data_IF_220513005604
#
_entry.id   IF_220513005604
#
_cell.length_a   1.000
_cell.length_b   1.000
_cell.length_c   1.000
_cell.angle_alpha   90.00
_cell.angle_beta   90.00
_cell.angle_gamma   90.00
#
_symmetry.space_group_name_H-M   'P 1'
#
loop_
_entity.id
_entity.type
_entity.pdbx_description
1 polymer ?
#
# COMPACT_ATOMS: atom_id res chain seq x y z
N UNK A 1 -35.30 24.64 28.70
CA UNK A 1 -34.67 23.66 27.04
C UNK A 1 -33.91 22.67 27.91
N UNK A 2 -34.50 21.20 27.55
CA UNK A 2 -33.33 20.00 27.65
C UNK A 2 -32.36 20.37 25.79
N UNK A 3 -31.24 20.08 26.80
CA UNK A 3 -30.15 20.22 25.99
C UNK A 3 -30.24 19.17 24.36
N UNK A 4 -29.90 19.13 23.51
CA UNK A 4 -29.04 18.38 22.73
C UNK A 4 -27.68 18.08 23.00
N UNK A 5 -27.76 16.63 22.61
CA UNK A 5 -26.03 16.14 23.25
C UNK A 5 -25.49 15.19 22.10
N UNK A 6 -24.15 15.32 21.76
CA UNK A 6 -24.11 15.30 20.62
C UNK A 6 -22.25 14.42 21.30
N UNK A 7 -22.20 13.23 20.88
CA UNK A 7 -20.87 12.70 22.06
C UNK A 7 -20.14 12.03 20.72
N UNK A 8 -18.81 12.36 20.35
CA UNK A 8 -18.20 11.35 19.33
C UNK A 8 -16.98 10.27 20.51
N UNK A 9 -16.88 9.40 19.96
CA UNK A 9 -16.00 8.25 20.27
C UNK A 9 -16.66 7.79 21.92
N UNK A 10 -17.91 6.96 21.62
CA UNK A 10 -18.83 6.99 22.77
C UNK A 10 -17.78 5.68 23.32
N UNK A 11 -17.08 5.13 22.45
CA UNK A 11 -16.67 3.51 22.67
C UNK A 11 -15.40 4.00 24.48
N UNK A 12 -15.39 5.52 24.18
CA UNK A 12 -13.86 5.65 25.77
C UNK A 12 -14.60 6.37 26.25
N UNK A 13 -15.95 5.98 27.00
CA UNK A 13 -16.57 6.24 27.84
C UNK A 13 -17.40 4.97 28.42
N UNK A 14 -17.52 5.15 29.51
CA UNK A 14 -17.47 4.20 30.54
C UNK A 14 -19.25 3.77 30.72
N UNK A 15 -20.14 3.17 30.82
CA UNK A 15 -21.78 3.52 31.66
C UNK A 15 -22.35 4.26 32.10
N UNK A 16 -21.50 4.50 33.34
CA UNK A 16 -21.71 6.01 34.09
C UNK A 16 -22.03 6.58 33.63
N UNK A 17 -20.68 7.24 32.95
CA UNK A 17 -20.34 8.47 31.65
C UNK A 17 -21.70 8.69 30.78
N UNK A 18 -21.96 7.60 30.12
CA UNK A 18 -23.26 7.26 29.14
C UNK A 18 -24.54 7.71 29.77
N UNK A 19 -24.49 7.16 31.09
CA UNK A 19 -25.48 7.08 31.62
C UNK A 19 -25.63 9.48 32.64
N UNK A 20 -24.95 9.37 32.16
CA UNK A 20 -24.68 10.88 32.13
C UNK A 20 -25.10 11.69 31.40
N UNK A 21 -25.11 11.33 30.04
CA UNK A 21 -25.17 12.14 28.53
C UNK A 21 -26.99 11.91 28.79
N UNK A 22 -27.72 10.08 29.06
CA UNK A 22 -29.24 10.30 29.40
C UNK A 22 -29.92 11.44 29.94
N UNK A 23 -29.04 11.89 31.23
CA UNK A 23 -29.54 12.73 31.72
C UNK A 23 -29.70 14.32 31.73
N UNK A 24 -28.63 14.14 30.57
CA UNK A 24 -28.49 15.67 30.35
C UNK A 24 -28.71 16.18 29.18
N UNK A 25 -29.35 15.05 28.51
CA UNK A 25 -29.98 14.98 27.17
C UNK A 25 -31.48 15.40 27.23
N UNK A 26 -32.22 15.98 26.31
CA UNK A 26 -33.78 15.30 26.27
C UNK A 26 -34.46 14.80 25.21
N UNK A 27 -35.71 14.65 25.31
CA UNK A 27 -36.03 13.36 24.68
C UNK A 27 -35.68 13.83 22.94
N UNK A 28 -35.08 12.56 22.48
CA UNK A 28 -34.52 12.77 20.90
C UNK A 28 -33.13 13.28 21.13
N UNK A 29 -32.78 13.80 21.96
CA UNK A 29 -31.84 15.16 22.27
C UNK A 29 -30.32 14.36 22.20
N UNK A 30 -30.02 13.00 21.78
CA UNK A 30 -28.89 12.17 22.66
C UNK A 30 -28.49 11.24 21.07
N UNK A 31 -27.36 11.72 20.61
CA UNK A 31 -26.53 11.07 19.62
C UNK A 31 -25.38 10.72 19.95
N UNK A 32 -24.94 9.78 19.49
CA UNK A 32 -23.50 8.63 19.89
C UNK A 32 -23.06 8.35 18.89
N UNK A 33 -22.08 8.31 18.44
CA UNK A 33 -21.29 7.96 17.42
C UNK A 33 -19.49 7.61 18.10
N UNK A 34 -19.37 6.54 17.15
CA UNK A 34 -17.97 5.50 17.56
C UNK A 34 -17.79 4.40 16.67
N UNK A 35 -16.73 3.58 16.94
CA UNK A 35 -16.04 2.58 16.61
C UNK A 35 -15.83 1.59 17.78
N UNK A 36 -16.22 0.56 17.66
CA UNK A 36 -15.94 -0.27 18.89
C UNK A 36 -14.37 -0.81 19.02
N UNK A 37 -13.93 -0.95 17.35
CA UNK A 37 -12.76 -1.73 17.49
C UNK A 37 -11.85 -0.86 17.79
N UNK A 38 -11.84 0.37 18.09
CA UNK A 38 -10.82 1.40 18.38
C UNK A 38 -11.18 1.90 20.12
N UNK A 39 -11.73 0.84 20.86
CA UNK A 39 -11.45 0.87 22.56
C UNK A 39 -10.07 0.71 22.56
N UNK A 40 -9.09 1.72 22.56
CA UNK A 40 -7.77 1.43 23.38
C UNK A 40 -7.40 1.58 24.72
N UNK A 41 -8.58 2.66 25.32
CA UNK A 41 -8.64 2.55 27.17
C UNK A 41 -8.62 1.45 27.74
N UNK A 42 -7.87 0.90 28.54
CA UNK A 42 -7.39 -0.57 29.35
C UNK A 42 -9.01 0.00 30.22
N UNK A 43 -9.27 -1.86 30.12
CA UNK A 43 -10.44 -1.65 31.37
C UNK A 43 -12.01 -1.25 30.49
N UNK A 44 -11.59 -0.77 29.47
CA UNK A 44 -13.04 -0.60 28.13
C UNK A 44 -13.28 -1.63 27.30
N UNK A 45 -14.18 -2.85 27.54
CA UNK A 45 -14.90 -3.17 26.70
C UNK A 45 -15.96 -2.61 26.17
N UNK A 46 -16.17 -1.72 25.30
CA UNK A 46 -17.65 -1.23 24.57
C UNK A 46 -17.91 -1.83 23.48
N UNK A 47 -19.60 -2.26 23.76
CA UNK A 47 -20.22 -2.56 22.54
C UNK A 47 -21.40 -1.96 22.65
N UNK A 48 -22.04 -1.61 21.39
CA UNK A 48 -23.45 -0.62 21.66
C UNK A 48 -24.81 -1.29 22.31
N UNK A 49 -24.21 -2.60 21.81
CA UNK A 49 -25.29 -3.62 23.14
C UNK A 49 -25.68 -2.61 24.46
N UNK A 50 -24.34 -1.86 24.88
CA UNK A 50 -24.07 -1.89 26.71
C UNK A 50 -24.84 -0.26 27.10
N UNK A 51 -24.77 0.45 25.51
CA UNK A 51 -25.68 1.60 25.44
C UNK A 51 -27.05 2.12 25.44
N UNK A 52 -27.39 0.36 24.53
CA UNK A 52 -28.77 0.40 24.84
C UNK A 52 -28.91 -0.21 26.58
N UNK A 53 -28.71 -1.08 26.93
CA UNK A 53 -28.59 -1.31 28.42
C UNK A 53 -28.84 -0.14 29.27
N UNK A 54 -27.86 1.23 29.19
CA UNK A 54 -28.19 2.36 30.10
C UNK A 54 -29.46 2.60 29.46
N UNK A 55 -29.78 2.82 28.21
CA UNK A 55 -31.31 3.53 27.93
C UNK A 55 -32.08 2.94 28.65
N UNK A 56 -32.20 1.74 28.43
CA UNK A 56 -33.64 0.76 29.06
C UNK A 56 -33.43 1.02 29.91
N UNK A 57 -32.72 1.19 31.05
CA UNK A 57 -32.48 0.98 32.69
C UNK A 57 -33.06 2.75 32.74
N UNK A 58 -32.45 3.68 31.97
CA UNK A 58 -33.61 5.00 32.55
C UNK A 58 -34.87 5.32 31.45
N UNK A 59 -35.00 4.02 31.38
CA UNK A 59 -36.64 4.22 30.70
C UNK A 59 -36.52 5.12 29.05
N UNK A 60 -35.59 4.95 28.25
CA UNK A 60 -35.41 5.31 27.34
C UNK A 60 -35.29 4.04 25.90
N UNK A 61 -36.17 4.47 24.95
CA UNK A 61 -36.22 3.33 23.98
C UNK A 61 -35.16 3.80 22.87
N UNK A 62 -33.76 3.35 23.21
CA UNK A 62 -32.76 3.33 22.09
C UNK A 62 -32.46 2.75 20.84
N UNK A 63 -32.86 3.55 19.22
CA UNK A 63 -32.98 2.99 18.18
C UNK A 63 -31.82 1.98 17.76
N UNK A 64 -31.89 0.87 16.93
CA UNK A 64 -30.50 0.05 16.37
C UNK A 64 -29.46 1.03 16.14
N UNK A 65 -27.71 1.18 16.28
CA UNK A 65 -27.15 1.80 15.98
C UNK A 65 -27.14 1.69 14.04
N UNK A 66 -27.19 2.95 13.40
CA UNK A 66 -26.96 2.74 12.31
C UNK A 66 -25.48 2.64 11.64
N UNK A 67 -25.22 1.97 11.19
CA UNK A 67 -24.04 1.46 10.06
C UNK A 67 -23.53 2.34 9.24
N UNK A 68 -22.09 2.95 9.02
CA UNK A 68 -21.57 3.31 7.87
C UNK A 68 -20.31 2.74 7.65
N UNK A 69 -20.03 2.52 6.34
CA UNK A 69 -19.30 1.13 6.01
C UNK A 69 -18.37 1.66 4.61
N UNK A 70 -18.97 3.08 4.06
CA UNK A 70 -18.00 3.78 2.96
C UNK A 70 -17.30 4.47 3.57
N UNK A 71 -15.70 3.97 3.38
CA UNK A 71 -14.52 4.68 3.61
C UNK A 71 -13.99 5.97 2.72
N UNK A 72 -14.35 7.01 2.82
CA UNK A 72 -13.58 7.97 2.09
C UNK A 72 -12.75 8.42 2.31
N UNK A 73 -11.78 8.20 3.58
CA UNK A 73 -10.52 8.63 4.03
C UNK A 73 -9.15 7.76 3.46
N UNK A 74 -9.82 7.14 3.62
CA UNK A 74 -8.36 6.07 3.38
C UNK A 74 -8.44 4.85 1.52
N UNK A 75 -8.31 4.62 1.17
CA UNK A 75 -7.95 3.65 -0.01
C UNK A 75 -8.12 2.35 0.55
N UNK A 76 -8.02 0.80 -0.73
CA UNK A 76 -8.64 -0.33 -0.12
C UNK A 76 -7.21 -1.01 0.39
N UNK A 77 -6.42 -0.42 -0.32
CA UNK A 77 -5.37 -0.92 0.03
C UNK A 77 -4.81 -1.13 1.50
N UNK A 78 -4.83 -0.23 2.36
CA UNK A 78 -5.49 0.03 4.22
C UNK A 78 -5.83 -0.42 4.46
N UNK A 79 -7.40 -0.38 4.08
CA UNK A 79 -8.76 -1.05 4.54
C UNK A 79 -8.31 -2.50 4.53
N UNK A 80 -8.32 -3.25 3.20
CA UNK A 80 -7.81 -4.43 3.59
C UNK A 80 -6.97 -5.03 4.38
N UNK A 81 -5.78 -4.49 5.00
CA UNK A 81 -4.54 -4.55 6.05
C UNK A 81 -5.86 -4.63 7.17
N UNK A 82 -6.49 -3.06 7.65
CA UNK A 82 -7.11 -3.13 8.54
C UNK A 82 -8.40 -4.17 9.11
N UNK A 83 -9.06 -4.48 7.78
CA UNK A 83 -9.96 -5.66 7.72
C UNK A 83 -9.13 -7.11 8.38
N UNK A 84 -8.18 -7.37 8.01
CA UNK A 84 -7.18 -8.49 8.03
C UNK A 84 -6.58 -8.26 9.71
N UNK A 85 -6.73 -7.12 10.47
CA UNK A 85 -6.87 -6.84 11.55
C UNK A 85 -7.74 -7.52 12.51
N UNK A 86 -8.85 -6.66 12.14
CA UNK A 86 -10.56 -7.01 12.13
C UNK A 86 -10.81 -8.66 12.51
N UNK A 87 -10.11 -9.40 11.01
CA UNK A 87 -10.43 -10.86 10.84
C UNK A 87 -10.06 -11.55 12.00
N UNK A 88 -8.30 -11.20 12.42
CA UNK A 88 -8.00 -12.04 13.33
C UNK A 88 -8.68 -11.65 15.06
N UNK A 89 -8.60 -10.73 15.08
CA UNK A 89 -9.82 -9.96 16.27
C UNK A 89 -11.18 -10.52 16.16
N UNK A 90 -11.62 -10.49 15.68
CA UNK A 90 -13.55 -11.63 15.32
C UNK A 90 -13.28 -12.68 15.75
N UNK A 91 -11.85 -13.33 15.49
CA UNK A 91 -11.83 -14.87 15.25
C UNK A 91 -11.31 -15.50 16.30
N UNK A 92 -11.06 -14.70 16.85
CA UNK A 92 -9.74 -15.30 18.23
C UNK A 92 -10.36 -14.74 19.83
N UNK A 93 -10.83 -13.49 19.78
CA UNK A 93 -11.02 -12.98 20.51
C UNK A 93 -12.89 -12.38 20.27
N UNK A 94 -13.99 -12.89 20.09
CA UNK A 94 -15.42 -12.90 19.77
C UNK A 94 -15.41 -11.99 21.12
N UNK A 95 -15.68 -11.95 21.90
CA UNK A 95 -15.92 -11.25 22.94
C UNK A 95 -15.03 -9.76 23.13
N UNK A 96 -14.35 -9.19 22.66
CA UNK A 96 -13.61 -8.30 22.56
C UNK A 96 -13.89 -7.22 21.71
N UNK A 97 -15.08 -7.37 20.73
CA UNK A 97 -16.07 -6.37 19.81
C UNK A 97 -17.42 -7.21 19.06
N UNK A 98 -17.81 -6.33 18.59
CA UNK A 98 -18.81 -7.13 18.17
C UNK A 98 -18.68 -7.06 16.29
N UNK A 99 -18.63 -8.16 15.88
CA UNK A 99 -18.36 -7.95 14.19
C UNK A 99 -18.84 -7.01 13.12
N UNK A 100 -18.41 -5.91 13.26
CA UNK A 100 -19.16 -5.11 11.92
C UNK A 100 -19.22 -5.40 10.14
N UNK A 101 -19.83 -4.67 9.45
CA UNK A 101 -19.19 -4.86 7.78
C UNK A 101 -17.88 -4.62 7.92
N UNK A 102 -17.22 -5.22 7.19
CA UNK A 102 -15.79 -4.42 7.07
C UNK A 102 -15.85 -3.09 5.92
N UNK A 103 -14.86 -2.18 6.39
CA UNK A 103 -14.83 -1.02 5.39
C UNK A 103 -14.55 -1.32 4.11
N UNK A 104 -15.19 0.00 3.15
CA UNK A 104 -14.99 -0.42 1.75
C UNK A 104 -14.45 1.02 1.26
N UNK A 105 -13.33 0.98 0.33
CA UNK A 105 -12.55 2.41 0.29
C UNK A 105 -13.22 2.53 -0.91
N UNK A 106 -13.49 3.78 -1.51
CA UNK A 106 -13.69 4.53 -2.69
C UNK A 106 -12.92 4.13 -4.11
N UNK A 107 -11.86 3.68 -3.91
CA UNK A 107 -10.97 2.98 -5.26
C UNK A 107 -9.76 2.35 -4.26
N UNK A 108 -8.94 1.63 -5.14
CA UNK A 108 -8.18 0.92 -5.09
C UNK A 108 -6.90 1.65 -4.80
N UNK A 109 -5.98 1.54 -3.49
CA UNK A 109 -4.33 2.01 -3.74
C UNK A 109 -3.55 1.36 -3.30
N UNK A 110 -2.17 1.64 -3.14
CA UNK A 110 -1.15 0.72 -2.95
C UNK A 110 -1.54 -0.39 -1.93
N UNK A 111 -0.81 -1.32 -1.95
CA UNK A 111 -0.63 -2.04 -0.56
C UNK A 111 0.67 -1.47 0.24
N UNK A 112 0.12 -1.60 1.30
CA UNK A 112 1.33 -1.42 2.90
C UNK A 112 2.59 -1.71 2.45
N UNK A 113 3.60 -0.85 2.55
CA UNK A 113 5.08 -1.42 2.38
C UNK A 113 5.35 -1.96 4.24
N UNK A 114 6.72 -3.06 3.35
CA UNK A 114 7.36 -4.01 4.75
C UNK A 114 8.92 -4.02 4.54
N UNK A 115 9.56 -3.28 5.65
CA UNK A 115 10.54 -3.23 5.55
C UNK A 115 11.19 -4.28 7.20
N UNK A 116 11.96 -4.88 6.59
CA UNK A 116 12.80 -5.76 7.55
C UNK A 116 14.10 -5.61 7.87
N UNK A 117 14.42 -5.43 8.38
CA UNK A 117 16.24 -5.06 9.44
C UNK A 117 16.76 -4.09 8.38
N UNK A 118 15.96 -3.01 8.57
CA UNK A 118 16.28 -1.55 8.64
C UNK A 118 17.28 -0.96 9.58
N UNK A 119 18.41 -0.18 9.15
CA UNK A 119 18.94 0.21 10.15
C UNK A 119 18.40 1.72 10.77
N UNK A 120 19.08 2.33 11.88
CA UNK A 120 18.46 3.52 12.38
C UNK A 120 19.23 4.79 11.11
N UNK A 121 20.19 4.58 10.78
CA UNK A 121 20.88 5.41 9.80
C UNK A 121 19.91 5.31 8.67
N UNK A 122 19.85 4.70 8.32
CA UNK A 122 18.63 4.17 6.86
C UNK A 122 17.76 4.83 7.03
N UNK A 123 16.46 4.84 8.65
CA UNK A 123 15.70 5.08 8.36
C UNK A 123 15.18 6.49 8.98
N UNK A 124 16.70 7.26 9.41
CA UNK A 124 16.94 8.81 9.58
C UNK A 124 16.84 9.26 7.93
N UNK A 125 17.73 8.59 6.97
CA UNK A 125 17.76 9.69 5.84
C UNK A 125 15.84 9.26 5.01
N UNK A 126 15.37 8.18 4.80
CA UNK A 126 14.07 8.24 4.90
C UNK A 126 13.21 8.99 5.13
N UNK A 127 13.12 9.20 6.63
CA UNK A 127 12.23 10.68 7.35
C UNK A 127 13.10 11.70 7.23
N UNK A 128 14.43 12.00 6.89
CA UNK A 128 14.83 13.16 6.52
C UNK A 128 14.73 13.77 5.11
N UNK A 129 14.13 13.06 4.08
CA UNK A 129 14.56 13.34 2.32
C UNK A 129 13.23 13.10 2.05
N UNK A 130 13.28 11.27 1.50
CA UNK A 130 11.84 10.64 0.90
C UNK A 130 10.87 10.32 1.89
N UNK A 131 10.83 10.77 2.62
CA UNK A 131 9.08 10.44 3.27
C UNK A 131 9.26 11.52 4.66
N UNK A 132 9.54 12.68 4.23
CA UNK A 132 9.47 13.66 5.15
C UNK A 132 7.89 14.26 5.34
N UNK A 133 7.78 14.41 6.71
CA UNK A 133 6.44 14.45 7.42
C UNK A 133 5.82 13.25 7.43
N UNK A 134 6.48 12.06 7.56
CA UNK A 134 5.97 10.61 7.38
C UNK A 134 5.79 11.04 9.31
N UNK A 135 4.24 9.72 9.66
CA UNK A 135 4.17 10.03 10.74
C UNK A 135 4.56 8.38 11.47
N UNK A 136 5.72 8.45 12.45
CA UNK A 136 6.10 7.21 13.55
C UNK A 136 5.09 6.93 14.35
N UNK A 137 4.67 5.37 14.08
CA UNK A 137 3.89 5.14 15.46
C UNK A 137 4.13 4.24 15.93
N UNK A 138 4.58 4.27 17.06
CA UNK A 138 5.26 3.10 18.22
C UNK A 138 3.85 2.31 18.94
N UNK A 139 4.85 2.01 20.36
CA UNK A 139 4.25 2.03 21.88
C UNK A 139 4.22 3.35 22.62
N UNK A 140 3.38 3.79 22.76
CA UNK A 140 3.41 5.01 24.00
C UNK A 140 4.52 4.83 24.79
N UNK A 141 5.29 4.03 25.60
CA UNK A 141 6.24 3.63 26.54
C UNK A 141 7.37 4.04 25.66
N UNK A 142 7.58 3.84 24.29
CA UNK A 142 8.64 3.84 23.47
C UNK A 142 8.73 5.38 22.69
N UNK A 143 8.10 5.86 22.68
CA UNK A 143 7.95 7.34 21.68
C UNK A 143 9.21 8.13 22.00
N UNK A 144 9.51 8.20 23.93
CA UNK A 144 10.62 9.04 23.96
C UNK A 144 12.06 7.98 23.58
N UNK A 145 12.08 7.34 23.71
CA UNK A 145 13.42 6.19 23.44
C UNK A 145 13.27 6.45 21.79
N UNK A 146 12.61 6.10 20.82
CA UNK A 146 12.96 6.00 19.65
C UNK A 146 12.76 7.88 19.06
N UNK A 147 12.08 8.84 19.42
CA UNK A 147 12.52 10.07 19.29
C UNK A 147 14.20 10.56 19.37
N UNK A 148 14.72 10.20 20.53
CA UNK A 148 15.67 10.10 20.29
C UNK A 148 16.84 9.50 19.13
N UNK A 149 16.15 8.35 19.14
CA UNK A 149 17.36 7.17 18.27
C UNK A 149 17.22 7.86 17.04
N UNK A 150 16.09 8.45 16.50
CA UNK A 150 15.98 9.11 15.05
C UNK A 150 16.30 10.56 15.07
N UNK A 151 17.08 10.78 15.55
CA UNK A 151 17.79 12.52 15.62
C UNK A 151 16.63 13.30 16.08
N UNK A 152 15.98 13.07 17.15
CA UNK A 152 15.12 14.14 17.53
C UNK A 152 13.88 14.60 16.68
N UNK A 153 13.42 13.69 15.66
CA UNK A 153 11.94 13.43 15.00
C UNK A 153 11.03 13.80 15.59
N UNK A 154 10.38 15.02 14.77
CA UNK A 154 9.13 15.35 15.98
C UNK A 154 8.20 14.38 16.06
N UNK A 155 8.00 14.12 14.26
CA UNK A 155 6.80 13.27 14.43
C UNK A 155 6.21 11.59 15.08
N UNK A 156 7.21 11.34 15.81
CA UNK A 156 7.00 10.30 16.69
C UNK A 156 5.82 10.44 17.70
N UNK A 157 5.06 9.82 17.49
CA UNK A 157 4.45 9.29 18.24
C UNK A 157 3.66 8.26 18.81
N UNK A 158 3.16 8.04 19.93
CA UNK A 158 2.01 6.40 20.28
C UNK A 158 0.94 6.35 20.14
N UNK A 159 0.26 4.79 19.60
CA UNK A 159 -0.39 5.00 18.92
C UNK A 159 -1.69 5.51 19.57
N UNK A 160 -2.30 5.89 20.70
CA UNK A 160 -2.91 6.43 21.27
C UNK A 160 -2.87 7.57 21.56
N UNK A 161 -1.59 7.91 21.64
CA UNK A 161 -1.61 9.68 21.58
C UNK A 161 -2.32 9.81 20.19
N UNK A 162 -1.90 9.45 19.08
CA UNK A 162 -2.36 9.22 17.24
C UNK A 162 -3.85 9.11 17.77
N UNK A 163 -5.03 8.72 18.57
CA UNK A 163 -6.13 8.25 18.42
C UNK A 163 -6.61 9.51 17.98
N UNK A 164 -7.68 9.36 16.78
CA UNK A 164 -8.30 10.86 16.65
C UNK A 164 -8.04 11.47 15.96
N UNK A 165 -6.40 11.30 15.24
CA UNK A 165 -5.60 12.02 14.42
C UNK A 165 -5.47 11.54 12.99
N UNK A 166 -5.41 11.94 11.65
CA UNK A 166 -5.39 11.54 10.56
C UNK A 166 -4.19 11.92 10.21
N UNK A 167 -3.29 10.92 8.95
CA UNK A 167 -1.69 11.12 8.25
C UNK A 167 -1.76 10.58 7.16
N UNK A 168 -1.18 11.51 6.22
CA UNK A 168 -1.16 10.88 4.91
C UNK A 168 -0.07 9.91 4.58
N UNK A 169 0.77 10.03 5.67
CA UNK A 169 1.69 8.51 5.55
C UNK A 169 2.14 8.30 7.12
N UNK A 170 2.09 7.08 7.13
CA UNK A 170 2.15 6.47 8.61
C UNK A 170 3.41 5.14 8.67
N UNK A 171 4.31 5.05 9.34
CA UNK A 171 5.25 4.16 9.42
C UNK A 171 4.49 3.57 11.10
N UNK A 172 4.46 2.09 11.08
CA UNK A 172 4.90 1.98 12.35
C UNK A 172 6.07 0.84 12.50
N UNK A 173 6.84 1.53 13.57
CA UNK A 173 8.53 1.21 13.98
C UNK A 173 8.33 0.34 15.26
N UNK A 174 9.09 -0.93 14.76
CA UNK A 174 9.12 -2.19 16.04
C UNK A 174 8.21 -2.17 16.57
N UNK A 175 6.35 -2.33 15.89
CA UNK A 175 5.55 -2.45 16.48
C UNK A 175 5.33 -3.91 17.02
N UNK A 176 5.51 -4.94 16.63
CA UNK A 176 5.51 -6.41 16.58
C UNK A 176 6.67 -6.57 17.49
N UNK A 177 7.99 -6.69 17.39
CA UNK A 177 9.24 -6.60 18.35
C UNK A 177 8.95 -6.17 19.55
N UNK A 178 8.36 -4.70 19.65
CA UNK A 178 8.44 -4.34 21.36
C UNK A 178 6.74 -4.87 22.09
N UNK A 179 5.73 -6.01 21.40
CA UNK A 179 5.40 -6.69 22.22
C UNK A 179 6.04 -7.53 23.14
N UNK A 180 5.53 -7.45 24.26
CA UNK A 180 5.81 -8.08 25.57
C UNK A 180 6.58 -9.55 25.46
N UNK A 181 7.60 -9.49 25.77
CA UNK A 181 8.49 -11.31 25.66
C UNK A 181 7.42 -12.67 25.59
N UNK A 182 6.33 -12.28 26.79
CA UNK A 182 5.68 -13.38 27.10
C UNK A 182 4.54 -13.70 26.22
N UNK A 183 4.47 -12.49 25.10
CA UNK A 183 3.40 -12.50 24.60
C UNK A 183 3.66 -12.64 22.60
N UNK A 184 4.80 -12.74 22.91
CA UNK A 184 6.04 -13.20 21.11
C UNK A 184 5.20 -13.98 20.77
N UNK A 185 5.16 -15.29 21.36
CA UNK A 185 4.85 -16.98 21.25
C UNK A 185 3.54 -16.76 20.82
N UNK A 186 2.53 -16.09 21.60
CA UNK A 186 1.34 -16.29 21.73
C UNK A 186 0.99 -15.54 20.18
N UNK A 187 1.31 -14.22 20.07
CA UNK A 187 0.89 -13.39 19.31
C UNK A 187 1.43 -14.35 17.62
N UNK A 188 2.68 -14.70 17.46
CA UNK A 188 2.70 -16.10 16.28
C UNK A 188 2.05 -16.84 16.01
N UNK A 189 1.72 -17.43 17.39
CA UNK A 189 0.26 -18.74 17.29
C UNK A 189 -0.80 -17.91 16.34
N UNK A 190 -0.95 -16.70 16.76
CA UNK A 190 -2.47 -15.76 16.24
C UNK A 190 -2.36 -16.13 14.66
N UNK A 191 -1.35 -14.83 14.32
CA UNK A 191 -0.86 -14.68 12.42
C UNK A 191 -1.31 -16.08 11.96
N UNK A 192 0.18 -16.87 12.44
CA UNK A 192 -0.44 -18.56 11.92
C UNK A 192 -1.46 -19.46 11.84
N UNK A 193 -2.60 -18.57 12.94
CA UNK A 193 -3.94 -19.49 12.97
C UNK A 193 -3.50 -20.80 13.43
N UNK A 194 -2.90 -21.37 14.74
CA UNK A 194 -2.43 -21.78 15.63
C UNK A 194 -3.08 -21.76 16.75
N UNK A 195 -3.69 -20.87 17.05
CA UNK A 195 -4.63 -20.66 18.43
C UNK A 195 -5.35 -22.02 18.81
N UNK A 196 -5.84 -22.00 20.41
CA UNK A 196 -6.35 -23.36 20.99
C UNK A 196 -7.68 -22.47 21.05
N UNK A 197 -8.76 -23.13 21.38
CA UNK A 197 -9.97 -22.52 21.83
C UNK A 197 -9.77 -21.55 23.24
N UNK A 198 -9.08 -21.71 23.81
CA UNK A 198 -8.81 -20.99 25.29
C UNK A 198 -7.82 -19.86 24.81
N UNK A 199 -7.88 -19.47 23.67
CA UNK A 199 -6.85 -18.25 23.58
C UNK A 199 -7.39 -17.12 24.23
N UNK A 200 -8.51 -16.66 24.01
CA UNK A 200 -9.06 -15.53 24.88
C UNK A 200 -9.16 -14.95 26.27
N UNK A 201 -8.82 -16.27 26.81
CA UNK A 201 -8.60 -16.26 28.28
C UNK A 201 -7.86 -16.43 28.83
N UNK A 202 -6.11 -16.88 27.85
CA UNK A 202 -5.38 -17.47 28.39
C UNK A 202 -4.26 -16.30 27.65
N UNK A 203 -4.93 -15.27 26.73
CA UNK A 203 -3.73 -14.49 26.23
C UNK A 203 -4.50 -12.94 25.88
N UNK A 204 -5.24 -12.47 26.91
CA UNK A 204 -6.54 -11.10 26.88
C UNK A 204 -5.44 -9.87 26.36
N UNK A 205 -4.52 -10.12 26.96
CA UNK A 205 -3.54 -8.73 26.09
C UNK A 205 -3.31 -8.88 24.86
N UNK A 206 -3.34 -9.73 24.22
CA UNK A 206 -3.33 -9.70 22.92
C UNK A 206 -4.22 -9.13 21.91
N UNK A 207 -5.75 -9.09 22.50
CA UNK A 207 -6.38 -8.43 22.15
C UNK A 207 -6.37 -6.82 22.21
N UNK A 208 -5.97 -6.12 23.04
CA UNK A 208 -5.26 -5.13 23.20
C UNK A 208 -4.42 -4.53 22.00
N UNK A 209 -3.15 -5.45 21.88
CA UNK A 209 -2.24 -5.23 20.78
C UNK A 209 -2.79 -5.35 19.36
N UNK A 210 -4.02 -6.01 18.91
CA UNK A 210 -4.30 -6.10 17.78
C UNK A 210 -5.02 -4.82 17.68
N UNK A 211 -6.29 -3.99 18.99
CA UNK A 211 -7.06 -2.69 18.98
C UNK A 211 -6.08 -2.14 18.60
N UNK A 212 -4.56 -1.88 19.32
CA UNK A 212 -3.73 -0.42 19.24
C UNK A 212 -3.38 -0.61 17.37
N UNK A 213 -3.35 -2.08 16.89
CA UNK A 213 -2.73 -2.26 15.49
C UNK A 213 -3.75 -1.15 14.51
N UNK A 214 -4.78 -2.14 14.72
CA UNK A 214 -6.03 -1.56 14.26
C UNK A 214 -6.56 0.46 14.04
N UNK A 215 -6.06 1.00 15.36
CA UNK A 215 -6.54 2.12 15.62
C UNK A 215 -5.16 3.18 14.87
N UNK A 216 -3.76 2.83 14.54
CA UNK A 216 -3.00 2.93 13.96
C UNK A 216 -3.10 2.57 12.56
N UNK A 217 -3.48 1.66 12.19
CA UNK A 217 -3.53 1.28 10.75
C UNK A 217 -4.83 2.44 9.92
N UNK A 218 -5.67 2.54 10.92
CA UNK A 218 -6.93 3.69 10.49
C UNK A 218 -6.22 5.07 10.63
N UNK A 219 -5.44 5.19 11.11
CA UNK A 219 -5.20 7.02 10.85
C UNK A 219 -4.50 7.28 9.60
N UNK A 220 -4.31 6.07 8.99
CA UNK A 220 -3.47 6.78 7.72
C UNK A 220 -4.17 6.73 6.25
N UNK A 221 -4.18 7.36 5.54
CA UNK A 221 -4.98 8.20 4.53
C UNK A 221 -4.31 7.87 3.10
N UNK A 222 -3.03 7.50 3.14
CA UNK A 222 -2.31 7.82 1.75
C UNK A 222 -1.33 6.46 1.54
N UNK A 223 -0.17 6.28 2.67
CA UNK A 223 0.87 5.18 2.80
C UNK A 223 0.82 4.74 3.81
N UNK A 224 1.08 3.34 3.94
CA UNK A 224 1.31 2.73 5.26
C UNK A 224 2.88 2.06 5.38
N UNK A 225 3.75 1.46 6.08
CA UNK A 225 4.63 1.00 6.11
C UNK A 225 4.72 0.26 7.74
N UNK A 226 5.17 -1.16 7.66
CA UNK A 226 5.41 -1.36 8.63
C UNK A 226 7.18 -1.96 8.68
N UNK A 227 7.65 -1.41 9.86
CA UNK A 227 9.20 -1.25 9.86
C UNK A 227 9.46 -2.38 11.10
N UNK A 228 10.40 -2.72 10.73
CA UNK A 228 11.06 -3.93 11.47
C UNK A 228 12.57 -3.81 11.91
N UNK A 229 13.64 -2.62 12.60
CA UNK A 229 14.87 -2.84 12.60
C UNK A 229 15.36 -4.13 13.12
N UNK A 230 14.76 -4.97 13.56
CA UNK A 230 15.54 -6.41 14.00
C UNK A 230 14.38 -8.11 14.07
N UNK A 231 14.96 -8.42 14.03
CA UNK A 231 13.97 -9.90 13.90
C UNK A 231 13.55 -10.08 15.31
N UNK A 232 12.06 -10.44 14.93
CA UNK A 232 11.63 -11.08 16.77
C UNK A 232 10.83 -12.02 16.11
N UNK A 233 9.94 -12.79 16.80
CA UNK A 233 9.08 -13.97 16.73
C UNK A 233 7.82 -13.47 16.43
N UNK A 234 7.08 -12.64 16.82
CA UNK A 234 5.88 -12.03 16.64
C UNK A 234 6.09 -10.81 15.45
N UNK A 235 7.45 -10.14 15.31
CA UNK A 235 7.89 -9.46 14.10
C UNK A 235 7.69 -10.26 12.84
N UNK A 236 8.51 -11.01 12.51
CA UNK A 236 8.95 -12.16 11.35
C UNK A 236 7.00 -12.98 11.12
N UNK A 237 6.17 -13.30 12.14
CA UNK A 237 5.94 -13.88 11.80
C UNK A 237 4.40 -12.58 10.98
N UNK A 238 4.12 -11.69 12.31
CA UNK A 238 3.36 -10.53 11.14
C UNK A 238 4.06 -10.21 9.70
N UNK A 239 5.32 -9.98 9.73
CA UNK A 239 5.63 -9.32 8.22
C UNK A 239 5.44 -10.43 7.21
N UNK A 240 5.71 -12.15 7.48
CA UNK A 240 5.01 -13.03 6.80
C UNK A 240 3.80 -12.89 6.81
N UNK A 241 2.67 -13.16 7.59
CA UNK A 241 1.05 -12.45 7.67
C UNK A 241 0.46 -11.65 6.55
N UNK A 242 1.39 -10.46 6.72
CA UNK A 242 1.25 -9.42 5.72
C UNK A 242 1.72 -9.63 4.34
N UNK A 243 2.77 -10.31 4.13
CA UNK A 243 2.84 -10.39 2.64
C UNK A 243 2.63 -11.47 1.68
N UNK A 244 2.10 -12.54 3.06
CA UNK A 244 1.55 -13.88 2.48
C UNK A 244 0.45 -13.67 0.95
N UNK A 245 0.35 -14.48 0.22
CA UNK A 245 -0.53 -14.70 -1.03
C UNK A 245 -1.48 -15.91 -0.35
N UNK A 246 -2.76 -15.62 -0.92
CA UNK A 246 -3.03 -16.72 -0.55
C UNK A 246 -4.29 -17.26 -1.81
N UNK A 247 -4.79 -18.01 -2.43
CA UNK A 247 -5.37 -18.05 -3.55
C UNK A 247 -6.30 -17.87 -2.91
N UNK A 248 -7.12 -16.63 -4.25
CA UNK A 248 -7.99 -15.82 -4.17
C UNK A 248 -8.24 -14.37 -3.90
N UNK A 249 -7.17 -14.13 -3.35
CA UNK A 249 -6.83 -12.92 -2.26
C UNK A 249 -5.01 -12.65 -2.65
N UNK A 250 -5.16 -10.87 -3.06
CA UNK A 250 -3.39 -10.62 -3.06
C UNK A 250 -3.04 -10.10 -1.30
N UNK A 251 -1.85 -10.17 -1.45
CA UNK A 251 -1.71 -9.96 0.01
C UNK A 251 -1.63 -8.75 0.56
N UNK A 252 -1.75 -8.45 2.08
CA UNK A 252 -2.55 -7.12 2.51
C UNK A 252 -1.03 -6.34 2.39
N UNK A 253 0.40 -6.49 2.17
CA UNK A 253 1.25 -5.86 1.70
C UNK A 253 2.52 -6.53 1.43
N UNK A 254 3.15 -5.79 0.40
CA UNK A 254 4.29 -6.04 -0.14
C UNK A 254 5.65 -5.24 0.46
N UNK A 255 6.68 -7.09 0.11
CA UNK A 255 7.97 -6.21 0.84
C UNK A 255 8.97 -4.96 -0.48
N UNK A 256 9.34 -4.40 0.68
CA UNK A 256 10.46 -3.53 -0.15
C UNK A 256 12.05 -3.95 0.05
N UNK A 257 12.77 -3.50 -0.81
CA UNK A 257 13.94 -3.67 -1.41
C UNK A 257 14.45 -2.72 -0.13
N UNK A 258 15.58 -2.84 1.23
CA UNK A 258 16.25 -2.35 2.22
C UNK A 258 17.18 -2.14 1.96
N UNK A 259 18.02 -2.35 0.61
CA UNK A 259 19.33 -2.33 0.49
C UNK A 259 20.08 -0.91 -0.83
N UNK A 260 18.30 -0.53 -0.57
CA UNK A 260 18.18 0.85 -1.35
C UNK A 260 17.41 1.71 -0.74
N UNK A 261 17.80 3.18 -0.51
CA UNK A 261 17.17 4.24 0.11
C UNK A 261 15.63 4.78 -0.72
N UNK A 262 16.26 4.79 -1.95
CA UNK A 262 15.48 5.39 -2.89
C UNK A 262 13.97 4.43 -2.75
N UNK A 263 14.50 3.10 -3.16
CA UNK A 263 13.93 1.52 -2.98
C UNK A 263 12.50 1.51 -1.65
N UNK A 264 13.05 1.87 -0.70
CA UNK A 264 12.30 2.20 0.80
C UNK A 264 11.06 3.06 0.60
N UNK A 265 11.16 4.15 -0.27
CA UNK A 265 10.21 5.17 0.37
C UNK A 265 8.76 4.83 -0.81
N UNK A 266 8.55 4.13 -2.02
CA UNK A 266 7.56 3.53 -2.54
C UNK A 266 7.08 2.59 -2.39
N UNK A 267 5.59 1.50 -2.14
CA UNK A 267 5.78 0.21 -2.29
C UNK A 267 5.52 0.15 -3.77
N UNK A 268 6.03 -1.56 -3.56
CA UNK A 268 5.93 -2.43 -5.00
C UNK A 268 4.78 -1.62 -5.79
N UNK A 269 3.65 -1.56 -5.13
CA UNK A 269 2.33 -0.81 -6.40
C UNK A 269 2.48 0.80 -6.80
N UNK A 270 3.51 1.71 -5.98
CA UNK A 270 3.87 2.52 -6.66
C UNK A 270 4.86 2.40 -7.66
N UNK A 271 5.73 1.64 -7.39
CA UNK A 271 6.73 1.59 -8.45
C UNK A 271 6.28 1.14 -9.55
N UNK A 272 4.65 -0.17 -9.81
CA UNK A 272 4.14 -0.23 -10.77
C UNK A 272 4.03 0.48 -11.48
N UNK A 273 3.12 1.54 -10.70
CA UNK A 273 2.36 2.48 -11.32
C UNK A 273 2.95 3.97 -11.88
N UNK A 274 4.48 3.96 -11.18
CA UNK A 274 5.24 5.03 -11.87
C UNK A 274 6.00 4.46 -13.10
N UNK A 275 6.42 3.25 -13.15
CA UNK A 275 6.98 2.76 -14.16
C UNK A 275 6.24 2.62 -15.37
N UNK A 276 4.78 2.45 -15.67
CA UNK A 276 3.94 2.97 -16.17
C UNK A 276 3.48 3.89 -16.93
N UNK A 277 3.40 5.16 -16.00
CA UNK A 277 3.34 6.09 -16.58
C UNK A 277 4.69 6.95 -17.04
N UNK A 278 6.18 6.62 -16.42
CA UNK A 278 7.69 7.41 -17.23
C UNK A 278 7.22 5.94 -18.55
N UNK A 279 7.01 5.17 -18.31
CA UNK A 279 6.69 4.05 -20.36
C UNK A 279 5.54 4.77 -21.01
N UNK A 280 4.76 5.24 -20.58
CA UNK A 280 3.44 5.99 -21.42
C UNK A 280 4.15 7.31 -21.79
N UNK A 281 4.78 7.95 -20.99
CA UNK A 281 5.16 9.40 -21.30
C UNK A 281 6.75 9.20 -22.20
N UNK A 282 7.30 8.12 -22.18
CA UNK A 282 8.36 8.03 -22.83
C UNK A 282 7.92 7.62 -24.36
N UNK A 283 6.86 6.93 -24.57
CA UNK A 283 5.78 6.55 -25.77
C UNK A 283 5.43 8.08 -26.25
N UNK A 284 4.94 8.91 -25.79
CA UNK A 284 4.58 10.30 -26.07
C UNK A 284 5.72 11.00 -26.09
N UNK A 285 7.12 10.81 -25.88
CA UNK A 285 7.93 12.16 -25.98
C UNK A 285 8.41 12.06 -27.05
N UNK A 286 8.42 13.56 -27.74
CA UNK A 286 8.75 13.87 -29.09
C UNK A 286 10.44 13.93 -29.11
N UNK A 287 10.86 13.96 -28.25
CA UNK A 287 12.16 13.71 -28.28
C UNK A 287 13.52 12.06 -27.74
N UNK A 288 14.14 11.55 -28.19
CA UNK A 288 14.36 10.49 -28.04
C UNK A 288 15.42 10.22 -26.54
N UNK A 289 15.75 11.31 -26.68
CA UNK A 289 16.94 11.19 -25.65
C UNK A 289 16.06 11.41 -23.74
N UNK A 290 14.73 12.62 -24.08
CA UNK A 290 13.98 12.46 -23.22
C UNK A 290 13.06 10.79 -23.10
N UNK A 291 12.64 10.57 -24.00
CA UNK A 291 12.16 8.92 -23.96
C UNK A 291 13.22 7.92 -23.11
N UNK A 292 14.75 7.97 -23.90
CA UNK A 292 15.87 6.94 -22.86
C UNK A 292 15.17 7.50 -21.75
N UNK A 293 15.48 8.53 -21.31
CA UNK A 293 15.95 8.93 -19.90
C UNK A 293 14.23 8.17 -18.69
N UNK A 294 13.52 8.38 -19.46
CA UNK A 294 11.72 7.88 -19.04
C UNK A 294 11.98 6.06 -19.06
N UNK A 295 12.14 5.86 -20.05
CA UNK A 295 12.53 4.30 -20.21
C UNK A 295 13.57 4.01 -19.08
N UNK A 296 14.57 4.55 -18.83
CA UNK A 296 15.52 4.25 -17.96
C UNK A 296 15.04 4.39 -16.11
N UNK A 297 13.79 5.07 -16.27
CA UNK A 297 13.24 5.32 -14.85
C UNK A 297 12.22 4.25 -14.60
N UNK A 298 11.66 4.30 -16.13
CA UNK A 298 10.10 3.18 -15.58
C UNK A 298 10.77 1.98 -15.66
N UNK A 299 12.16 1.42 -16.30
CA UNK A 299 13.07 0.05 -15.96
C UNK A 299 13.38 -0.06 -14.52
N UNK A 300 13.82 1.03 -14.10
CA UNK A 300 14.59 0.84 -12.46
C UNK A 300 13.30 0.69 -11.95
N UNK A 301 12.08 1.42 -11.92
CA UNK A 301 11.03 0.98 -11.27
C UNK A 301 10.54 -0.18 -10.84
N UNK A 302 9.97 -0.93 -12.51
CA UNK A 302 9.67 -2.68 -12.51
C UNK A 302 11.00 -3.18 -12.02
N UNK A 303 12.26 -2.96 -11.82
CA UNK A 303 13.48 -3.75 -10.98
C UNK A 303 12.94 -3.48 -9.15
N UNK A 304 12.41 -2.68 -8.87
CA UNK A 304 12.22 -3.15 -7.52
C UNK A 304 10.96 -3.78 -6.97
N UNK A 305 10.51 -4.56 -8.47
CA UNK A 305 9.11 -5.19 -7.83
C UNK A 305 9.24 -7.01 -8.13
N UNK A 306 8.32 -7.86 -7.97
CA UNK A 306 8.83 -9.25 -8.33
C UNK A 306 7.91 -9.35 -9.77
N UNK A 307 7.98 -8.55 -11.04
CA UNK A 307 6.88 -8.50 -11.59
C UNK A 307 7.85 -8.95 -13.02
N UNK A 308 8.96 -9.48 -13.34
CA UNK A 308 9.75 -9.39 -14.38
C UNK A 308 9.29 -9.26 -15.60
N UNK A 309 8.38 -9.45 -16.11
CA UNK A 309 7.52 -9.24 -17.68
C UNK A 309 7.22 -8.01 -17.65
N UNK A 310 7.85 -7.05 -16.60
CA UNK A 310 6.90 -5.27 -17.12
C UNK A 310 8.51 -4.48 -17.33
N UNK A 311 9.83 -5.23 -16.50
CA UNK A 311 10.69 -4.96 -16.42
C UNK A 311 11.53 -5.49 -18.02
N UNK A 312 10.97 -6.43 -18.52
CA UNK A 312 11.85 -6.92 -20.06
C UNK A 312 10.64 -6.46 -21.02
N UNK A 313 9.63 -5.84 -20.91
CA UNK A 313 8.72 -4.95 -21.95
C UNK A 313 9.22 -3.75 -21.71
N UNK A 314 9.65 -2.99 -20.65
CA UNK A 314 10.38 -1.72 -20.82
C UNK A 314 11.36 -1.68 -21.31
N UNK A 315 12.57 -2.56 -21.11
CA UNK A 315 13.79 -2.87 -21.95
C UNK A 315 13.74 -3.14 -23.26
N UNK A 316 12.85 -3.98 -23.66
CA UNK A 316 12.75 -3.97 -25.57
C UNK A 316 12.19 -2.67 -26.11
N UNK A 317 11.23 -1.76 -25.27
CA UNK A 317 10.94 -0.44 -25.69
C UNK A 317 12.34 0.48 -25.94
N UNK A 318 13.28 0.38 -24.68
CA UNK A 318 14.37 0.97 -24.60
C UNK A 318 15.22 0.44 -25.11
N UNK A 319 15.31 -0.50 -25.80
CA UNK A 319 16.39 -1.30 -26.82
C UNK A 319 15.73 -0.66 -28.55
N UNK A 320 14.62 -0.08 -28.26
CA UNK A 320 14.01 0.61 -29.69
C UNK A 320 14.55 1.86 -29.86
N UNK A 321 14.49 2.05 -28.63
CA UNK A 321 14.53 3.87 -28.48
C UNK A 321 16.24 4.03 -28.84
N UNK A 322 17.00 3.23 -28.18
CA UNK A 322 18.77 3.32 -28.17
C UNK A 322 19.17 3.02 -29.59
N UNK A 323 18.01 2.26 -30.30
CA UNK A 323 18.30 1.84 -31.72
C UNK A 323 18.35 2.86 -32.73
N UNK A 324 17.18 3.46 -32.43
CA UNK A 324 16.37 4.47 -33.11
C UNK A 324 17.56 5.84 -32.98
N UNK A 325 17.83 6.00 -31.69
CA UNK A 325 19.56 7.02 -31.42
C UNK A 325 20.35 6.78 -32.43
N UNK A 326 20.90 5.53 -32.53
CA UNK A 326 22.44 5.10 -32.85
C UNK A 326 21.89 5.04 -34.87
N UNK A 327 21.38 4.88 -35.07
CA UNK A 327 20.87 5.78 -37.10
C UNK A 327 20.42 6.57 -36.80
N UNK A 328 20.79 8.01 -36.33
CA UNK A 328 20.37 9.44 -36.36
C UNK A 328 21.77 9.19 -37.02
N UNK A 329 22.87 8.82 -37.77
CA UNK A 329 23.41 9.73 -38.29
C UNK A 329 23.54 9.20 -39.28
N UNK A 330 23.98 10.47 -40.35
CA UNK A 330 23.59 11.08 -41.87
C UNK A 330 23.80 9.34 -42.90
N UNK A 331 22.88 9.41 -43.37
CA UNK A 331 22.64 7.78 -44.79
C UNK A 331 24.34 7.70 -45.35
N UNK A 332 25.39 9.10 -45.82
CA UNK A 332 26.05 8.80 -46.66
C UNK A 332 27.50 8.31 -46.33
N UNK A 333 27.64 8.39 -44.30
CA UNK A 333 28.59 7.62 -43.74
C UNK A 333 28.57 6.33 -43.28
N UNK A 334 27.67 5.36 -43.86
CA UNK A 334 27.19 3.92 -43.43
C UNK A 334 27.52 3.36 -44.75
N UNK A 335 28.52 2.25 -44.44
CA UNK A 335 29.05 0.98 -45.78
C UNK A 335 27.35 0.10 -46.02
N UNK A 336 27.69 -0.78 -46.98
CA UNK A 336 26.79 -1.63 -47.47
C UNK A 336 26.83 -2.74 -46.40
N UNK A 337 27.73 -3.24 -45.42
CA UNK A 337 27.93 -4.05 -44.21
C UNK A 337 27.03 -3.56 -43.15
N UNK A 338 27.18 -1.98 -42.91
CA UNK A 338 26.19 -1.23 -41.95
C UNK A 338 24.84 -1.35 -41.83
N UNK A 339 24.35 -1.29 -43.55
CA UNK A 339 22.94 -1.35 -44.08
C UNK A 339 22.35 -2.99 -43.26
N UNK A 340 23.30 -3.61 -43.92
CA UNK A 340 22.83 -5.04 -43.76
C UNK A 340 22.29 -5.42 -41.91
N UNK A 341 23.25 -4.64 -41.20
CA UNK A 341 23.69 -5.06 -40.35
C UNK A 341 21.87 -3.85 -38.97
N UNK A 342 21.65 -3.20 -39.82
CA UNK A 342 20.81 -1.58 -39.09
C UNK A 342 19.62 -2.72 -39.88
N UNK A 343 19.18 -3.10 -41.04
CA UNK A 343 18.03 -3.88 -41.48
C UNK A 343 17.99 -5.68 -40.51
N UNK A 344 18.88 -5.97 -40.18
CA UNK A 344 18.50 -7.25 -39.57
C UNK A 344 18.35 -7.01 -38.08
N UNK A 345 19.05 -6.11 -37.40
CA UNK A 345 18.92 -5.38 -35.72
C UNK A 345 16.85 -4.70 -35.92
N UNK A 346 16.73 -4.25 -37.09
CA UNK A 346 15.25 -3.50 -37.04
C UNK A 346 14.59 -4.30 -36.88
N UNK A 347 14.68 -5.68 -37.82
CA UNK A 347 13.84 -7.17 -37.93
C UNK A 347 13.75 -7.90 -36.60
N UNK A 348 14.72 -8.35 -36.03
CA UNK A 348 15.06 -8.53 -34.18
C UNK A 348 14.20 -7.93 -33.36
N UNK A 349 14.30 -6.35 -33.58
CA UNK A 349 13.74 -5.77 -32.88
C UNK A 349 11.78 -5.48 -33.14
N UNK A 350 11.51 -5.40 -34.47
CA UNK A 350 10.45 -5.77 -34.50
C UNK A 350 9.51 -6.38 -34.53
N UNK A 351 10.47 -8.17 -34.61
CA UNK A 351 9.81 -9.31 -33.96
C UNK A 351 9.44 -9.02 -32.50
N UNK A 352 10.55 -8.97 -32.06
CA UNK A 352 10.62 -8.67 -30.16
C UNK A 352 8.98 -7.76 -29.94
N UNK A 353 9.35 -6.63 -30.77
CA UNK A 353 8.23 -5.79 -30.03
C UNK A 353 7.30 -5.76 -30.27
N UNK A 354 6.36 -7.07 -31.28
CA UNK A 354 5.34 -7.44 -31.49
C UNK A 354 4.85 -8.81 -30.87
N UNK A 355 6.30 -9.63 -30.34
CA UNK A 355 5.72 -10.80 -29.20
C UNK A 355 4.83 -10.18 -28.27
N UNK A 356 5.42 -8.75 -27.46
CA UNK A 356 4.96 -8.08 -26.45
C UNK A 356 4.04 -7.09 -26.88
N UNK A 357 3.45 -7.21 -27.76
CA UNK A 357 2.35 -6.21 -27.62
C UNK A 357 2.59 -4.54 -28.48
N UNK A 358 3.61 -4.21 -28.52
CA UNK A 358 4.26 -2.97 -28.44
C UNK A 358 4.07 -2.42 -30.33
N UNK A 359 3.04 -2.67 -30.67
CA UNK A 359 2.69 -2.07 -31.75
C UNK A 359 2.55 -0.99 -32.65
N UNK A 360 2.78 0.40 -31.36
CA UNK A 360 3.14 1.56 -31.21
C UNK A 360 4.48 2.04 -32.13
N UNK A 361 5.41 1.17 -31.12
CA UNK A 361 6.71 1.34 -31.22
C UNK A 361 7.48 0.47 -32.55
N UNK A 362 6.74 -0.78 -33.26
CA UNK A 362 7.20 -1.33 -34.20
C UNK A 362 7.49 -0.68 -35.41
N UNK A 363 5.82 0.20 -35.54
CA UNK A 363 5.74 1.14 -36.38
C UNK A 363 7.17 2.67 -36.46
N UNK A 364 7.03 2.98 -35.25
CA UNK A 364 8.48 3.90 -34.97
C UNK A 364 9.83 3.00 -35.06
N UNK A 365 10.07 1.93 -34.85
CA UNK A 365 11.61 1.53 -35.73
C UNK A 365 11.25 1.21 -37.34
N UNK A 366 10.09 0.77 -37.77
CA UNK A 366 10.30 0.60 -38.91
C UNK A 366 10.23 2.08 -39.81
N UNK A 367 9.42 3.35 -39.39
CA UNK A 367 9.65 4.73 -39.95
C UNK A 367 10.90 5.05 -40.08
N UNK A 368 12.09 4.93 -38.69
CA UNK A 368 13.05 5.13 -38.63
C UNK A 368 14.12 4.28 -39.70
N UNK A 369 13.76 3.28 -39.45
CA UNK A 369 14.57 2.42 -40.42
C UNK A 369 14.43 2.25 -41.65
N UNK A 370 13.79 2.73 -42.15
CA UNK A 370 12.74 3.12 -43.67
C UNK A 370 13.89 3.59 -44.55
N UNK A 371 14.70 4.60 -44.61
CA UNK A 371 15.94 5.26 -45.23
C UNK A 371 16.71 4.66 -45.42
N UNK A 372 16.84 3.40 -44.70
CA UNK A 372 17.99 2.02 -45.00
C UNK A 372 17.36 1.08 -45.16
N UNK A 373 16.36 0.95 -45.99
CA UNK A 373 15.89 -0.13 -46.33
C UNK A 373 16.17 -0.35 -48.11
N UNK A 374 16.00 -1.43 -48.87
CA UNK A 374 15.53 -1.22 -49.88
C UNK A 374 14.38 -1.15 -50.17
N UNK A 375 13.96 -0.33 -51.62
CA UNK A 375 12.66 -0.40 -52.17
C UNK A 375 11.75 -1.83 -52.54
N UNK A 376 12.20 -2.83 -52.53
CA UNK A 376 11.41 -3.98 -52.74
C UNK A 376 11.19 -4.51 -51.41
N UNK A 377 12.21 -4.61 -50.20
CA UNK A 377 12.38 -4.63 -48.57
C UNK A 377 10.55 -3.76 -47.88
N UNK A 378 10.90 -2.36 -48.45
CA UNK A 378 9.88 -1.30 -48.05
C UNK A 378 8.21 -1.73 -48.19
N UNK A 379 7.96 -1.75 -50.01
CA UNK A 379 7.31 -2.87 -50.55
C UNK A 379 6.68 -3.83 -49.65
N UNK A 380 7.25 -5.33 -49.72
CA UNK A 380 7.01 -6.35 -48.69
C UNK A 380 6.21 -6.13 -47.26
N UNK A 381 7.25 -5.34 -46.53
CA UNK A 381 6.62 -4.86 -45.30
C UNK A 381 6.09 -4.06 -45.25
N UNK A 382 5.37 -3.24 -45.69
CA UNK A 382 4.14 -2.33 -46.24
C UNK A 382 3.15 -3.45 -46.36
N UNK A 383 3.20 -4.19 -47.68
CA UNK A 383 2.47 -5.60 -48.06
C UNK A 383 1.84 -6.99 -46.77
N UNK A 384 2.93 -7.47 -46.44
CA UNK A 384 2.52 -8.21 -45.33
C UNK A 384 2.32 -8.24 -44.03
N UNK A 385 3.16 -6.59 -43.54
CA UNK A 385 3.01 -6.49 -41.80
C UNK A 385 2.52 -5.09 -41.32
N UNK A 386 2.83 -4.31 -42.06
CA UNK A 386 2.29 -2.50 -41.36
C UNK A 386 0.87 -3.27 -41.69
N UNK A 387 0.19 -3.53 -43.03
CA UNK A 387 -1.43 -3.46 -42.62
C UNK A 387 -1.77 -4.58 -42.05
N UNK A 388 -1.09 -5.02 -41.07
CA UNK A 388 -1.72 -6.10 -40.33
C UNK A 388 -0.99 -5.23 -39.04
N UNK A 389 -0.79 -4.93 -38.64
CA UNK A 389 -0.29 -4.16 -37.17
C UNK A 389 -1.32 -2.97 -36.91
N UNK A 390 -1.01 -2.15 -38.29
CA UNK A 390 -2.31 -0.69 -38.01
C UNK A 390 -3.57 -1.57 -37.92
N UNK A 391 -4.63 -2.90 -38.32
CA UNK A 391 -5.65 -3.40 -38.27
C UNK A 391 -5.44 -3.82 -36.53
N UNK A 392 -4.57 -4.65 -36.37
CA UNK A 392 -4.71 -4.85 -34.75
C UNK A 392 -4.23 -4.25 -33.50
N UNK A 393 -3.66 -2.73 -34.19
CA UNK A 393 -4.05 -1.48 -33.11
C UNK A 393 -5.02 -0.80 -32.83
N UNK A 394 -6.17 -1.10 -33.94
CA UNK A 394 -7.21 -0.11 -33.62
C UNK A 394 -8.17 -1.24 -33.12
N UNK A 395 -7.94 -2.28 -32.50
CA UNK A 395 -8.95 -3.35 -32.10
C UNK A 395 -8.65 -3.46 -30.19
N UNK A 396 -7.76 -2.90 -29.96
CA UNK A 396 -7.31 -2.26 -28.76
C UNK A 396 -7.79 -0.98 -28.31
#
# INVERSE_FOLDING_TARGET
>A
QRSKVYVDEVQDYTQLEILLFFYLSGPNGLFLAGDPAQSVVEGTEFRFEEVRGVGHFVGYVIQKPKTVNVNFRSHSGILNCAGGVLDLMFTHFPSSAKQLKKDKGLFQGSRPGVLLGISIDQLNILLGDKLKGAVVLTHDESVRHWRRLLNDYKLVYGVREAKGLEFKTVIFLDFFREIPSSLQKPWRELVLGRTTQDFEHSYPLVATFLKLLYTGVTRCIEKLFFVETKSSTAGDASMRWLTKQVAGRASYATRNNINDVEAMSMTSDEFISEGINNAELAQAAVDLDQSQMLLERSIWCFEQTDIIELAAKARIHYSSVLFRLEIQVPYDEKSSNDLAVIEMRAAQLMESLTKEGLFFEVLNILSSTTPFLSEYAKEELEKRFIRKIRLAGREE
#
